data_IF_604333189331
#
_entry.id   IF_604333189331
#
_cell.length_a   1.000
_cell.length_b   1.000
_cell.length_c   1.000
_cell.angle_alpha   90.00
_cell.angle_beta   90.00
_cell.angle_gamma   90.00
#
_symmetry.space_group_name_H-M   'P 1'
#
loop_
_entity.id
_entity.type
_entity.pdbx_description
1 polymer ?
#
# COMPACT_ATOMS: atom_id res chain seq x y z
N UNK A 1 14.00 16.24 15.03
CA UNK A 1 13.20 15.02 14.89
C UNK A 1 13.65 13.86 13.84
N UNK A 2 13.61 14.13 12.34
CA UNK A 2 13.98 13.74 11.28
C UNK A 2 15.06 12.35 11.30
N UNK A 3 16.47 13.27 12.54
CA UNK A 3 17.24 12.61 12.65
C UNK A 3 17.33 11.50 13.85
N UNK A 4 16.19 11.10 14.53
CA UNK A 4 16.30 10.48 15.55
C UNK A 4 15.28 8.83 15.06
N UNK A 5 14.51 9.07 13.79
CA UNK A 5 13.54 7.51 13.40
C UNK A 5 13.89 7.66 11.92
N UNK A 6 14.44 8.80 11.01
CA UNK A 6 14.74 8.56 9.62
C UNK A 6 13.48 7.86 8.33
N UNK A 7 13.74 7.17 7.17
CA UNK A 7 12.63 6.56 6.43
C UNK A 7 12.11 5.39 7.10
N UNK A 8 10.98 5.63 7.51
CA UNK A 8 10.54 4.74 8.47
C UNK A 8 9.56 3.37 7.89
N UNK A 9 9.40 3.41 6.62
CA UNK A 9 9.06 2.56 5.43
C UNK A 9 7.83 2.00 5.95
N UNK A 10 7.21 3.00 6.73
CA UNK A 10 5.63 2.00 7.44
C UNK A 10 4.86 1.81 6.63
N UNK A 11 4.37 2.10 5.21
CA UNK A 11 3.85 1.54 4.41
C UNK A 11 4.48 0.64 3.62
N UNK A 12 3.97 -0.44 3.29
CA UNK A 12 4.17 -1.41 2.44
C UNK A 12 4.13 -1.29 1.33
N UNK A 13 4.43 -0.20 0.49
CA UNK A 13 3.83 0.11 -1.28
C UNK A 13 5.27 0.53 -1.62
N UNK A 14 5.15 -0.30 -2.99
CA UNK A 14 6.47 -0.57 -3.70
C UNK A 14 6.53 0.92 -4.99
N UNK A 15 4.98 1.35 -5.26
CA UNK A 15 5.27 2.65 -6.29
C UNK A 15 3.96 3.39 -5.26
N UNK A 16 3.83 5.12 -5.66
CA UNK A 16 3.00 5.92 -5.16
C UNK A 16 1.45 5.93 -5.97
N UNK A 17 1.26 5.01 -6.38
CA UNK A 17 -0.22 4.37 -7.08
C UNK A 17 -0.37 3.18 -6.05
N UNK A 18 0.50 2.40 -6.01
CA UNK A 18 0.28 1.02 -4.62
C UNK A 18 -0.05 1.87 -3.47
N UNK A 19 0.01 3.02 -2.93
CA UNK A 19 0.40 3.49 -1.63
C UNK A 19 -1.08 3.98 -1.68
N UNK A 20 -1.43 4.99 -2.75
CA UNK A 20 -2.43 5.86 -2.30
C UNK A 20 -4.24 4.60 -2.81
N UNK A 21 -3.73 3.63 -3.75
CA UNK A 21 -4.62 2.38 -3.68
C UNK A 21 -4.95 1.54 -2.47
N UNK A 22 -3.61 1.24 -1.65
CA UNK A 22 -3.86 0.88 -0.09
C UNK A 22 -4.26 2.09 0.67
N UNK A 23 -4.00 2.91 0.85
CA UNK A 23 -4.95 3.98 1.66
C UNK A 23 -6.14 4.06 1.52
N UNK A 24 -6.93 4.14 0.45
CA UNK A 24 -8.52 4.33 0.10
C UNK A 24 -9.04 2.82 0.33
N UNK A 25 -8.40 1.24 0.11
CA UNK A 25 -8.53 0.10 0.08
C UNK A 25 -8.67 0.19 1.97
N UNK A 26 -7.73 0.60 3.10
CA UNK A 26 -7.88 0.19 4.52
C UNK A 26 -9.23 1.13 5.18
N UNK A 27 -9.42 2.39 3.94
CA UNK A 27 -10.84 2.94 5.09
C UNK A 27 -11.90 2.20 4.65
N UNK A 28 -12.31 1.39 4.22
CA UNK A 28 -13.26 0.32 4.58
C UNK A 28 -13.34 -0.83 4.56
N UNK A 29 -11.91 -1.74 4.91
CA UNK A 29 -11.84 -2.90 4.47
C UNK A 29 -10.67 -3.42 5.90
N UNK A 30 -9.83 -4.75 6.66
CA UNK A 30 -9.52 -5.27 7.32
C UNK A 30 -7.99 -4.61 6.40
N UNK A 31 -6.73 -4.51 7.41
CA UNK A 31 -5.69 -4.96 6.51
C UNK A 31 -5.23 -5.61 6.22
N UNK A 32 -5.67 -7.34 6.07
CA UNK A 32 -5.34 -8.42 5.66
C UNK A 32 -6.52 -8.70 4.43
N UNK A 33 -7.44 -7.77 4.10
CA UNK A 33 -8.21 -7.67 2.82
C UNK A 33 -7.55 -7.12 1.92
N UNK A 34 -6.95 -5.88 2.86
CA UNK A 34 -6.50 -5.07 1.98
C UNK A 34 -4.99 -5.63 1.22
N UNK A 35 -4.41 -6.52 1.92
CA UNK A 35 -3.16 -7.38 1.26
C UNK A 35 -3.27 -8.56 0.59
N UNK A 36 -4.53 -8.89 0.63
CA UNK A 36 -5.37 -9.82 -0.70
C UNK A 36 -5.55 -9.19 -2.28
N UNK A 37 -6.17 -7.84 -1.87
CA UNK A 37 -6.44 -7.00 -2.98
C UNK A 37 -5.28 -6.50 -3.82
N UNK A 38 -4.51 -6.35 -3.08
CA UNK A 38 -3.35 -5.66 -3.45
C UNK A 38 -2.42 -6.83 -4.59
N UNK A 39 -2.23 -8.03 -3.57
CA UNK A 39 -1.64 -9.22 -4.50
C UNK A 39 -2.88 -9.30 -5.91
N UNK A 40 -3.96 -9.47 -5.78
CA UNK A 40 -4.75 -9.85 -6.45
C UNK A 40 -4.85 -8.42 -8.08
N UNK A 41 -4.60 -7.17 -7.79
CA UNK A 41 -4.31 -6.30 -8.62
C UNK A 41 -2.71 -6.42 -9.23
N UNK A 42 -1.79 -6.65 -8.52
CA UNK A 42 -0.58 -6.83 -8.77
C UNK A 42 -0.41 -8.35 -9.59
N UNK A 43 -0.94 -9.47 -9.49
CA UNK A 43 -0.98 -10.20 -10.52
C UNK A 43 -1.75 -10.30 -11.58
N UNK A 44 -3.03 -9.39 -11.72
CA UNK A 44 -3.21 -8.82 -12.62
C UNK A 44 -2.87 -7.51 -12.86
N UNK A 45 -1.53 -7.11 -12.87
CA UNK A 45 -0.88 -6.10 -13.75
C UNK A 45 -1.43 -5.16 -13.69
N UNK A 46 -2.92 -4.42 -12.77
CA UNK A 46 -3.55 -3.18 -12.54
C UNK A 46 -2.54 -2.28 -11.35
N UNK A 47 -1.34 -2.36 -11.32
CA UNK A 47 -1.13 -1.37 -10.27
C UNK A 47 -0.15 -0.16 -11.17
N UNK A 48 -1.08 0.43 -11.86
CA UNK A 48 -0.16 1.47 -13.12
C UNK A 48 -1.71 1.97 -13.53
N UNK A 49 -1.22 3.29 -13.62
CA UNK A 49 -2.63 4.40 -14.14
C UNK A 49 -2.79 3.83 -15.61
#
# INVERSE_FOLDING_TARGET
MLAAHGPQHWWPGRTRFEIIVGAILTQNTSWANVERAIRNLRAARLLAP
#
